data_IF_297827407892
#
_entry.id   IF_297827407892
#
_cell.length_a   1.000
_cell.length_b   1.000
_cell.length_c   1.000
_cell.angle_alpha   90.00
_cell.angle_beta   90.00
_cell.angle_gamma   90.00
#
_symmetry.space_group_name_H-M   'P 1'
#
loop_
_entity.id
_entity.type
_entity.pdbx_description
1 polymer ?
#
# COMPACT_ATOMS: atom_id res chain seq x y z
N UNK A 1 0.15 22.36 0.22
CA UNK A 1 0.65 21.47 -0.35
C UNK A 1 2.12 20.86 0.53
N UNK A 2 1.69 19.76 1.40
CA UNK A 2 2.59 18.73 2.13
C UNK A 2 3.52 17.99 0.98
N UNK A 3 5.02 18.05 1.35
CA UNK A 3 5.55 17.04 0.80
C UNK A 3 5.94 15.56 1.49
N UNK A 4 5.81 14.37 0.76
CA UNK A 4 5.57 13.26 1.06
C UNK A 4 6.93 12.31 0.72
N UNK A 5 7.79 12.03 1.61
CA UNK A 5 8.95 11.30 1.46
C UNK A 5 8.65 10.07 0.97
N UNK A 6 9.42 9.43 0.27
CA UNK A 6 8.56 7.98 0.07
C UNK A 6 10.25 6.97 -0.12
N UNK A 7 9.97 6.27 1.21
CA UNK A 7 11.09 5.68 1.60
C UNK A 7 11.45 4.27 0.48
N UNK A 8 11.03 3.88 -0.59
CA UNK A 8 11.63 3.78 -1.53
C UNK A 8 13.07 4.55 -2.48
N UNK A 9 12.85 5.95 -2.35
CA UNK A 9 14.59 6.14 -2.61
C UNK A 9 15.75 5.99 -1.59
N UNK A 10 15.55 5.49 -0.66
CA UNK A 10 16.16 4.93 0.60
C UNK A 10 16.05 3.63 1.89
N UNK A 11 15.40 2.96 0.75
CA UNK A 11 15.29 1.43 1.76
C UNK A 11 16.42 0.69 1.46
N UNK A 12 17.76 1.04 0.65
CA UNK A 12 18.85 -0.03 1.22
C UNK A 12 19.58 0.84 1.45
N UNK A 13 19.99 1.72 2.32
CA UNK A 13 20.76 2.82 2.68
C UNK A 13 20.51 2.60 4.32
N UNK A 14 19.84 2.09 4.91
CA UNK A 14 19.15 2.18 6.34
C UNK A 14 18.64 0.91 6.89
N UNK A 15 18.06 1.19 8.26
CA UNK A 15 16.75 0.21 8.70
C UNK A 15 15.46 1.32 8.78
N UNK A 16 14.30 1.01 9.21
CA UNK A 16 13.45 2.08 8.85
C UNK A 16 13.57 2.91 9.79
N UNK A 17 13.69 2.73 10.82
CA UNK A 17 13.91 4.32 11.98
C UNK A 17 14.67 4.86 11.47
N UNK A 18 16.22 4.78 10.71
CA UNK A 18 16.91 5.39 10.23
C UNK A 18 16.25 6.52 9.01
N UNK A 19 15.27 5.68 8.38
CA UNK A 19 15.01 6.03 7.14
C UNK A 19 13.83 7.47 7.49
N UNK A 20 13.72 7.64 8.57
CA UNK A 20 11.96 8.02 9.73
C UNK A 20 13.09 9.44 9.90
N UNK A 21 14.40 9.12 10.46
CA UNK A 21 15.34 9.94 10.94
C UNK A 21 15.25 10.94 9.79
N UNK A 22 15.81 10.25 8.96
CA UNK A 22 16.25 10.80 7.52
C UNK A 22 15.66 11.92 6.55
N UNK A 23 13.90 10.81 6.65
CA UNK A 23 13.23 12.05 6.56
C UNK A 23 12.70 13.49 6.80
N UNK A 24 13.24 13.61 8.62
CA UNK A 24 12.47 14.73 9.27
C UNK A 24 14.11 15.78 9.50
N UNK A 25 14.89 15.03 8.92
CA UNK A 25 16.08 15.50 8.92
C UNK A 25 16.35 16.45 7.18
N UNK A 26 15.80 16.02 6.25
CA UNK A 26 15.15 16.75 4.75
C UNK A 26 14.34 17.29 4.99
N UNK A 27 13.62 17.73 6.23
CA UNK A 27 12.26 18.55 6.42
C UNK A 27 11.08 17.91 5.87
N UNK A 28 10.97 16.82 5.54
CA UNK A 28 9.79 16.45 5.44
C UNK A 28 8.86 16.12 7.22
N UNK A 29 7.55 15.92 6.90
CA UNK A 29 6.85 15.76 7.53
C UNK A 29 5.40 14.48 7.21
N UNK A 30 5.79 13.81 6.25
CA UNK A 30 5.12 13.29 6.23
C UNK A 30 6.19 12.09 5.22
N UNK A 31 6.17 10.44 5.52
CA UNK A 31 6.91 9.53 4.93
C UNK A 31 5.95 8.56 4.21
N UNK A 32 5.57 7.59 2.91
CA UNK A 32 5.25 7.03 2.72
C UNK A 32 6.07 5.61 3.06
N UNK A 33 5.70 4.77 4.14
CA UNK A 33 6.14 3.47 4.26
C UNK A 33 5.81 1.96 3.06
N UNK A 34 7.32 1.46 3.21
CA UNK A 34 7.43 0.07 2.13
C UNK A 34 6.74 -1.24 3.16
N UNK A 35 5.91 -1.73 2.60
CA UNK A 35 5.61 -3.11 3.79
C UNK A 35 6.72 -4.10 3.80
N UNK A 36 7.01 -4.27 2.65
CA UNK A 36 8.72 -4.90 2.58
C UNK A 36 10.10 -4.41 3.39
N UNK A 37 9.63 -3.10 3.87
CA UNK A 37 10.94 -2.68 4.97
C UNK A 37 10.29 -3.00 6.42
N UNK A 38 8.81 -2.63 6.48
CA UNK A 38 8.12 -3.00 7.62
C UNK A 38 8.03 -4.14 7.97
N UNK A 39 7.57 -5.12 7.31
CA UNK A 39 8.11 -6.98 7.45
C UNK A 39 9.53 -6.65 7.95
N UNK A 40 10.39 -6.35 7.35
CA UNK A 40 12.28 -6.62 7.78
C UNK A 40 12.90 -6.42 8.69
N UNK A 41 12.14 -5.13 9.50
CA UNK A 41 12.25 -4.21 10.62
C UNK A 41 11.71 -5.03 11.94
N UNK A 42 10.26 -5.63 11.62
CA UNK A 42 9.56 -6.56 12.92
C UNK A 42 10.11 -7.89 13.19
N UNK A 43 10.68 -8.59 11.36
CA UNK A 43 11.38 -9.39 11.70
C UNK A 43 12.68 -9.27 12.28
N UNK A 44 13.21 -8.07 12.50
CA UNK A 44 14.37 -7.85 13.28
C UNK A 44 14.28 -7.78 14.39
N UNK A 45 13.00 -7.68 15.54
CA UNK A 45 12.79 -7.74 16.52
C UNK A 45 12.02 -6.22 16.78
N UNK A 46 11.65 -5.85 16.04
CA UNK A 46 11.24 -4.45 16.16
C UNK A 46 9.48 -4.75 15.81
N UNK A 47 8.92 -3.34 16.99
CA UNK A 47 7.10 -3.21 16.88
C UNK A 47 7.03 -2.27 16.26
N UNK A 48 5.61 -2.26 15.89
CA UNK A 48 4.55 -1.61 15.76
C UNK A 48 4.32 -0.21 16.54
N UNK A 49 4.54 -0.14 17.54
CA UNK A 49 4.17 0.90 18.80
C UNK A 49 5.95 1.47 18.80
N UNK A 50 6.95 0.86 18.75
CA UNK A 50 8.33 1.09 18.85
C UNK A 50 8.49 2.47 17.65
N UNK A 51 7.77 1.75 16.26
CA UNK A 51 7.71 2.68 15.08
C UNK A 51 6.96 3.68 14.80
N UNK A 52 5.51 3.39 15.93
CA UNK A 52 5.06 4.60 15.94
C UNK A 52 5.78 5.78 17.21
N UNK A 53 6.35 4.94 18.08
CA UNK A 53 6.89 6.06 18.88
C UNK A 53 8.23 6.59 17.80
N UNK A 54 8.71 6.20 17.13
CA UNK A 54 9.89 7.24 16.34
C UNK A 54 9.55 7.90 15.37
N UNK A 55 8.17 8.00 14.79
CA UNK A 55 7.20 8.84 13.88
C UNK A 55 6.60 10.16 14.57
N UNK A 56 6.56 9.40 16.22
CA UNK A 56 6.07 10.77 16.86
C UNK A 56 7.23 11.62 17.42
N UNK A 57 8.27 10.89 18.22
CA UNK A 57 9.52 11.52 18.12
C UNK A 57 10.12 13.01 17.02
N UNK A 58 10.19 12.05 15.60
CA UNK A 58 10.60 13.08 14.45
C UNK A 58 9.62 13.51 13.96
N UNK A 59 8.29 13.69 14.47
CA UNK A 59 7.33 14.90 14.30
C UNK A 59 7.24 14.18 12.37
N UNK A 60 7.25 13.09 12.66
CA UNK A 60 6.55 12.52 10.38
C UNK A 60 5.36 11.81 11.05
N UNK A 61 4.66 11.91 9.79
CA UNK A 61 3.39 10.88 9.93
C UNK A 61 3.93 9.93 9.08
N UNK A 62 3.18 8.84 8.76
CA UNK A 62 2.64 7.49 8.05
C UNK A 62 1.81 8.24 7.28
N UNK A 63 2.06 8.81 6.10
CA UNK A 63 0.99 9.39 4.86
C UNK A 63 0.26 7.66 4.26
N UNK A 64 0.77 6.66 3.53
CA UNK A 64 0.83 6.02 3.21
C UNK A 64 1.63 4.42 3.73
N UNK A 65 1.10 3.68 3.59
CA UNK A 65 1.82 1.63 3.18
C UNK A 65 1.83 1.67 2.02
N UNK A 66 3.17 1.29 1.25
CA UNK A 66 3.42 0.70 -0.25
C UNK A 66 3.33 -0.65 0.11
N UNK A 67 3.28 -1.73 -0.59
CA UNK A 67 1.41 -1.72 -1.36
C UNK A 67 1.30 -3.23 -1.39
N UNK A 68 -0.75 -3.24 -1.03
CA UNK A 68 -1.06 -4.25 -1.56
C UNK A 68 -0.58 -5.20 -3.11
N UNK A 69 -0.07 -5.40 -3.45
CA UNK A 69 0.31 -6.07 -4.80
C UNK A 69 -0.35 -6.86 -5.32
N UNK A 70 -0.88 -7.33 -6.78
CA UNK A 70 -2.06 -8.43 -7.37
C UNK A 70 -3.30 -8.41 -6.33
N UNK A 71 -4.10 -7.50 -6.67
CA UNK A 71 -5.30 -7.58 -5.43
C UNK A 71 -5.89 -8.56 -6.67
N UNK A 72 -6.33 -8.13 -7.52
CA UNK A 72 -7.50 -8.69 -8.85
C UNK A 72 -6.79 -9.73 -9.53
N UNK A 73 -7.57 -10.94 -10.16
CA UNK A 73 -7.23 -12.39 -10.96
C UNK A 73 -6.27 -13.40 -9.96
N UNK A 74 -7.27 -13.27 -8.54
CA UNK A 74 -6.59 -14.13 -7.68
C UNK A 74 -7.12 -15.58 -7.82
N UNK A 75 -6.10 -16.10 -7.62
CA UNK A 75 -6.68 -17.80 -7.41
C UNK A 75 -7.55 -17.94 -6.09
N UNK A 76 -8.34 -18.86 -5.64
CA UNK A 76 -9.11 -19.43 -4.15
C UNK A 76 -7.74 -19.45 -3.62
N UNK A 77 -6.85 -19.97 -3.92
CA UNK A 77 -5.60 -19.93 -2.71
C UNK A 77 -5.35 -18.52 -2.52
N UNK A 78 -4.52 -17.82 -3.69
CA UNK A 78 -4.24 -16.58 -3.38
C UNK A 78 -5.15 -15.35 -3.01
N UNK A 79 -6.08 -15.40 -2.81
CA UNK A 79 -7.75 -14.80 -2.30
C UNK A 79 -7.37 -14.74 -0.66
N UNK A 80 -7.09 -16.07 -0.39
CA UNK A 80 -7.08 -16.35 1.27
C UNK A 80 -6.18 -15.67 2.19
N UNK A 81 -5.19 -16.03 0.99
CA UNK A 81 -3.85 -15.41 1.34
C UNK A 81 -3.33 -14.08 1.40
N UNK A 82 -4.05 -13.10 0.34
CA UNK A 82 -4.13 -11.32 0.01
C UNK A 82 -4.89 -10.77 1.40
N UNK A 83 -6.15 -11.61 1.58
CA UNK A 83 -7.26 -11.53 2.48
C UNK A 83 -6.30 -11.40 4.53
N UNK A 84 -5.28 -12.63 4.33
CA UNK A 84 -5.30 -12.36 5.86
C UNK A 84 -4.10 -11.22 5.50
N UNK A 85 -2.87 -10.99 4.49
CA UNK A 85 -2.15 -10.05 4.61
C UNK A 85 -2.93 -8.23 5.02
N UNK A 86 -4.04 -8.72 3.63
CA UNK A 86 -4.59 -7.22 3.46
C UNK A 86 -5.21 -6.36 5.03
N UNK A 87 -5.76 -7.75 6.01
CA UNK A 87 -5.81 -7.42 7.60
C UNK A 87 -4.90 -7.21 8.34
N UNK A 88 -3.51 -7.93 7.72
CA UNK A 88 -2.49 -8.13 8.86
C UNK A 88 -1.88 -6.14 8.69
N UNK A 89 -2.03 -5.73 6.92
CA UNK A 89 -1.64 -4.53 6.95
C UNK A 89 -2.38 -3.54 7.22
N UNK A 90 -4.01 -3.48 7.73
CA UNK A 90 -4.70 -2.53 7.32
C UNK A 90 -4.42 -2.51 9.00
N UNK A 91 -4.38 -3.25 10.05
CA UNK A 91 -4.01 -3.58 11.41
C UNK A 91 -2.61 -2.47 11.48
N UNK A 92 -1.76 -3.00 11.06
CA UNK A 92 -0.71 -2.45 11.39
C UNK A 92 -0.78 -0.84 10.85
N UNK A 93 -1.27 -0.46 9.79
CA UNK A 93 -1.98 1.31 9.57
C UNK A 93 -2.74 1.22 10.69
N UNK A 94 -3.50 1.12 11.25
CA UNK A 94 -4.37 1.50 12.42
C UNK A 94 -3.17 1.73 13.86
N UNK A 95 -2.31 1.15 13.77
CA UNK A 95 -1.35 0.91 14.90
C UNK A 95 -0.46 2.41 14.60
N UNK A 96 -0.15 2.59 13.58
CA UNK A 96 1.19 3.56 13.05
C UNK A 96 -0.01 5.03 12.51
N UNK A 97 -1.12 4.90 12.59
CA UNK A 97 -1.80 6.48 12.29
C UNK A 97 -1.93 6.76 10.89
N UNK A 98 -1.46 5.81 10.30
CA UNK A 98 -1.69 5.89 8.95
C UNK A 98 -2.82 5.75 8.29
N UNK A 99 -3.30 6.77 7.57
CA UNK A 99 -5.21 6.24 7.14
C UNK A 99 -5.16 5.72 5.65
N UNK A 100 -3.79 5.30 4.66
CA UNK A 100 -3.86 5.13 3.59
C UNK A 100 -3.14 3.92 3.11
N UNK A 101 -4.23 2.63 2.24
CA UNK A 101 -3.00 1.76 1.98
C UNK A 101 -2.89 1.49 0.00
N UNK A 102 -1.69 1.83 -0.32
CA UNK A 102 -1.33 1.96 -1.58
C UNK A 102 -2.18 0.09 -2.36
N UNK A 103 -2.62 0.11 -3.37
CA UNK A 103 -2.98 -0.72 -4.03
C UNK A 103 -2.92 -1.44 -5.44
N UNK A 104 -2.19 -1.99 -5.74
CA UNK A 104 -1.83 -2.47 -7.05
C UNK A 104 -2.35 -3.62 -7.45
N UNK A 105 -3.39 -3.52 -8.91
CA UNK A 105 -4.29 -4.45 -9.18
C UNK A 105 -3.58 -5.80 -9.66
N UNK A 106 -3.16 -6.22 -10.76
CA UNK A 106 -2.19 -7.13 -10.47
C UNK A 106 -1.08 -7.50 -11.88
N UNK A 107 -0.52 -8.04 -11.86
CA UNK A 107 0.20 -8.12 -13.49
C UNK A 107 0.12 -9.91 -13.74
N UNK A 108 -1.10 -10.70 -13.54
CA UNK A 108 -1.31 -11.82 -13.95
C UNK A 108 -2.57 -11.80 -14.89
N UNK A 109 -2.79 -11.00 -15.52
CA UNK A 109 -3.74 -11.33 -16.56
C UNK A 109 -4.02 -12.12 -17.35
N UNK A 110 -5.42 -12.95 -17.42
CA UNK A 110 -5.53 -14.02 -18.29
C UNK A 110 -5.48 -13.28 -19.71
N UNK A 111 -5.40 -14.03 -20.24
CA UNK A 111 -5.00 -13.85 -22.31
C UNK A 111 -6.31 -13.62 -22.51
N UNK A 112 -6.28 -13.05 -23.63
CA UNK A 112 -7.86 -12.43 -24.04
C UNK A 112 -8.69 -11.84 -23.53
N UNK A 113 -8.07 -11.20 -21.85
CA UNK A 113 -8.94 -10.50 -21.57
C UNK A 113 -9.80 -8.64 -22.18
N UNK A 114 -10.67 -8.40 -22.13
CA UNK A 114 -10.66 -6.89 -22.84
C UNK A 114 -10.26 -5.96 -21.65
N UNK A 115 -10.02 -5.04 -21.79
CA UNK A 115 -10.04 -3.91 -21.27
C UNK A 115 -11.21 -3.59 -19.77
N UNK A 116 -12.36 -4.11 -20.79
CA UNK A 116 -13.36 -3.23 -19.47
C UNK A 116 -13.40 -4.59 -18.56
N UNK A 117 -13.43 -5.73 -18.64
CA UNK A 117 -13.43 -7.26 -17.80
C UNK A 117 -12.26 -7.05 -17.04
N UNK A 118 -11.19 -5.88 -17.29
CA UNK A 118 -9.90 -5.49 -16.52
C UNK A 118 -10.45 -4.99 -15.39
N UNK A 119 -11.13 -3.80 -15.53
CA UNK A 119 -11.80 -2.83 -14.88
C UNK A 119 -12.55 -3.12 -14.10
N UNK A 120 -13.74 -4.04 -14.22
CA UNK A 120 -14.42 -4.66 -13.54
C UNK A 120 -14.25 -5.48 -12.66
N UNK A 121 -13.19 -6.94 -12.59
CA UNK A 121 -12.64 -7.29 -11.89
C UNK A 121 -11.68 -7.02 -10.87
N UNK A 122 -10.95 -5.76 -11.25
CA UNK A 122 -10.39 -4.50 -10.74
C UNK A 122 -10.97 -4.10 -9.10
N UNK A 123 -12.65 -3.45 -9.75
CA UNK A 123 -13.57 -2.73 -9.13
C UNK A 123 -13.84 -3.59 -8.15
N UNK A 124 -14.59 -4.85 -8.41
CA UNK A 124 -14.88 -5.84 -7.44
C UNK A 124 -14.21 -6.33 -6.36
N UNK A 125 -12.59 -6.40 -7.07
CA UNK A 125 -11.73 -6.49 -5.82
C UNK A 125 -11.05 -5.61 -4.72
N UNK A 126 -11.35 -4.33 -5.26
CA UNK A 126 -11.20 -2.84 -4.58
C UNK A 126 -12.38 -3.12 -3.60
N UNK A 127 -13.41 -3.35 -3.54
CA UNK A 127 -15.03 -3.20 -2.80
C UNK A 127 -14.78 -4.19 -2.35
N UNK A 128 -14.18 -5.26 -2.12
CA UNK A 128 -14.28 -6.27 -1.04
C UNK A 128 -13.06 -6.02 -0.05
N UNK A 129 -11.96 -5.25 -0.31
CA UNK A 129 -10.57 -4.93 0.18
C UNK A 129 -11.02 -3.69 0.66
N UNK A 130 -11.92 -2.40 0.40
CA UNK A 130 -12.73 -1.16 1.09
C UNK A 130 -13.22 -1.89 2.31
N UNK A 131 -14.50 -2.60 2.43
CA UNK A 131 -15.02 -2.86 2.94
C UNK A 131 -14.04 -3.39 4.24
N UNK A 132 -13.06 -4.51 3.97
CA UNK A 132 -12.63 -4.95 4.78
C UNK A 132 -11.38 -3.48 5.80
N UNK A 133 -11.06 -2.56 4.73
CA UNK A 133 -10.47 -1.46 5.23
C UNK A 133 -10.49 -0.61 5.76
N UNK A 134 -12.52 -0.38 5.71
CA UNK A 134 -13.10 0.61 6.53
C UNK A 134 -13.18 0.56 7.62
N UNK A 135 -13.16 -0.81 8.62
CA UNK A 135 -13.25 -1.46 10.18
C UNK A 135 -11.63 -0.78 10.54
N UNK A 136 -11.15 -0.68 9.82
CA UNK A 136 -9.54 0.10 10.39
C UNK A 136 -9.18 1.47 10.13
N UNK A 137 -10.36 1.81 9.35
CA UNK A 137 -9.90 3.37 9.22
C UNK A 137 -9.21 3.95 8.21
N UNK A 138 -8.72 2.47 7.09
CA UNK A 138 -7.99 2.90 6.13
C UNK A 138 -8.89 2.80 4.97
N UNK A 139 -7.94 4.48 4.02
CA UNK A 139 -8.59 4.05 2.58
C UNK A 139 -7.77 3.71 1.67
N UNK A 140 -8.21 3.08 0.42
CA UNK A 140 -7.06 2.43 -0.83
C UNK A 140 -7.28 3.77 -1.54
N UNK A 141 -5.72 3.19 -2.21
CA UNK A 141 -5.14 4.09 -2.98
C UNK A 141 -5.07 3.38 -4.05
N UNK A 142 -5.39 3.43 -5.16
CA UNK A 142 -5.27 2.40 -6.59
C UNK A 142 -4.31 3.24 -7.14
N UNK A 143 -3.04 2.24 -7.52
CA UNK A 143 -1.81 2.63 -8.05
C UNK A 143 -2.00 2.04 -9.38
N UNK A 144 -2.23 2.65 -10.77
CA UNK A 144 -1.56 2.67 -11.87
C UNK A 144 -0.13 2.39 -12.20
N UNK A 145 0.29 1.32 -13.17
CA UNK A 145 1.52 1.09 -13.05
C UNK A 145 1.95 0.96 -14.55
N UNK A 146 2.73 1.12 -15.47
CA UNK A 146 2.92 1.69 -16.43
C UNK A 146 4.43 0.77 -16.84
N UNK A 147 4.20 -0.74 -16.65
CA UNK A 147 4.69 -2.11 -16.85
C UNK A 147 4.44 -2.82 -18.06
N UNK A 148 5.02 -3.79 -18.15
CA UNK A 148 4.47 -4.98 -18.95
C UNK A 148 4.02 -5.82 -18.05
N UNK A 149 2.66 -6.37 -18.89
CA UNK A 149 2.15 -7.60 -17.96
C UNK A 149 1.02 -6.45 -16.50
N UNK A 150 1.12 -5.13 -16.22
CA UNK A 150 0.21 -4.42 -15.14
C UNK A 150 -1.25 -4.67 -15.68
N UNK A 151 -2.58 -5.00 -15.03
CA UNK A 151 -3.87 -5.10 -15.62
C UNK A 151 -4.19 -3.86 -15.77
N UNK A 152 -3.82 -2.35 -14.76
CA UNK A 152 -3.94 -1.22 -14.66
C UNK A 152 -3.10 -0.18 -14.94
N UNK A 153 -3.25 0.04 -16.14
CA UNK A 153 -1.34 1.08 -16.62
C UNK A 153 -1.78 2.13 -17.29
N UNK A 154 -3.45 3.22 -16.95
CA UNK A 154 -3.44 4.20 -17.67
C UNK A 154 -4.17 5.28 -16.34
N UNK A 155 -3.90 6.27 -16.04
CA UNK A 155 -5.07 7.25 -15.64
C UNK A 155 -6.74 6.86 -16.00
N UNK A 156 -7.01 6.76 -16.97
CA UNK A 156 -8.31 6.37 -17.88
C UNK A 156 -9.28 5.03 -16.96
N UNK A 157 -8.28 4.05 -17.23
CA UNK A 157 -8.71 3.12 -16.27
C UNK A 157 -8.64 3.48 -14.50
N UNK A 158 -7.81 4.07 -14.13
CA UNK A 158 -8.43 3.89 -12.90
C UNK A 158 -9.09 5.28 -12.54
N UNK A 159 -9.67 6.05 -13.25
CA UNK A 159 -10.99 6.64 -13.06
C UNK A 159 -12.50 5.96 -13.73
N UNK A 160 -12.35 5.10 -14.65
CA UNK A 160 -13.57 3.91 -14.70
C UNK A 160 -13.54 3.18 -13.95
N UNK A 161 -12.38 2.54 -12.77
CA UNK A 161 -12.55 1.75 -11.68
C UNK A 161 -13.18 2.29 -10.56
N UNK A 162 -12.64 3.44 -10.22
CA UNK A 162 -12.96 4.17 -8.92
C UNK A 162 -14.23 4.60 -9.39
N UNK A 163 -15.51 5.12 -10.31
CA UNK A 163 -16.58 5.39 -10.36
C UNK A 163 -17.43 4.01 -10.70
N UNK A 164 -16.71 2.78 -10.51
CA UNK A 164 -17.92 1.55 -10.47
C UNK A 164 -17.07 1.38 -8.64
N UNK A 165 -16.64 1.74 -7.79
CA UNK A 165 -16.14 1.45 -6.17
C UNK A 165 -16.89 2.61 -5.68
#
# INVERSE_FOLDING_TARGET
MELCFNEMTVMKNGTLPEDIALCAQAGFSAVELRKGTLLRYLRGGGTLEALRQTLEEQHVRAASLNALESVSFQTKAGGRMLRELSEWCFAACRVLGCGCMEVIASFNVPEGISAAAICREAADSLLRLSDAAADYGVRLALEFMVMPGSSVRTFAQCAEILEAV
#
